data_IF_225414311571
#
_entry.id   IF_225414311571
#
_cell.length_a   1.000
_cell.length_b   1.000
_cell.length_c   1.000
_cell.angle_alpha   90.00
_cell.angle_beta   90.00
_cell.angle_gamma   90.00
#
_symmetry.space_group_name_H-M   'P 1'
#
loop_
_entity.id
_entity.type
_entity.pdbx_description
1 polymer ?
#
# COMPACT_ATOMS: atom_id res chain seq x y z
N UNK A 1 24.75 4.22 -24.41
CA UNK A 1 24.01 4.89 -23.28
C UNK A 1 22.63 3.77 -22.65
N UNK A 2 22.80 3.47 -21.21
CA UNK A 2 22.17 2.45 -20.61
C UNK A 2 20.29 2.52 -20.97
N UNK A 3 19.49 1.81 -21.09
CA UNK A 3 18.06 2.20 -20.75
C UNK A 3 17.22 1.30 -19.77
N UNK A 4 16.51 2.16 -19.37
CA UNK A 4 15.50 1.41 -17.85
C UNK A 4 14.41 1.70 -18.46
N UNK A 5 13.35 1.09 -18.97
CA UNK A 5 12.19 0.75 -19.08
C UNK A 5 11.21 0.73 -17.57
N UNK A 6 10.79 1.62 -17.12
CA UNK A 6 10.02 1.67 -15.84
C UNK A 6 8.45 1.51 -15.98
N UNK A 7 7.85 0.28 -15.46
CA UNK A 7 6.40 -0.58 -15.52
C UNK A 7 5.73 0.40 -14.40
N UNK A 8 4.27 0.49 -14.22
CA UNK A 8 3.65 0.81 -12.88
C UNK A 8 2.94 0.51 -13.22
N UNK A 9 1.28 0.50 -12.69
CA UNK A 9 0.32 0.02 -12.79
C UNK A 9 -0.77 0.97 -11.81
N UNK A 10 -0.28 1.34 -11.10
CA UNK A 10 -0.85 1.98 -9.54
C UNK A 10 0.36 2.97 -9.19
N UNK A 11 -0.80 4.70 -8.90
CA UNK A 11 -0.23 5.22 -7.89
C UNK A 11 1.11 5.44 -6.98
N UNK A 12 0.68 3.83 -5.68
CA UNK A 12 1.40 3.26 -5.11
C UNK A 12 2.95 3.01 -5.43
N UNK A 13 2.80 1.71 -6.58
CA UNK A 13 3.73 1.71 -7.57
C UNK A 13 4.56 3.12 -8.13
N UNK A 14 3.73 3.85 -8.91
CA UNK A 14 4.52 4.61 -9.25
C UNK A 14 5.59 5.57 -7.81
N UNK A 15 4.82 6.39 -6.63
CA UNK A 15 5.75 6.60 -5.64
C UNK A 15 7.08 6.06 -5.79
N UNK A 16 6.64 4.36 -5.39
CA UNK A 16 8.02 3.34 -5.08
C UNK A 16 9.23 3.46 -6.29
N UNK A 17 8.54 3.68 -7.62
CA UNK A 17 9.52 3.57 -8.56
C UNK A 17 10.41 5.08 -8.59
N UNK A 18 9.13 5.97 -8.63
CA UNK A 18 10.37 7.42 -8.24
C UNK A 18 11.22 7.32 -7.50
N UNK A 19 11.20 7.21 -6.01
CA UNK A 19 11.73 7.24 -5.00
C UNK A 19 12.81 6.62 -5.59
N UNK A 20 13.08 5.37 -5.63
CA UNK A 20 14.07 4.44 -6.10
C UNK A 20 15.38 5.21 -7.28
N UNK A 21 14.22 5.32 -8.32
CA UNK A 21 14.92 5.72 -9.45
C UNK A 21 15.55 7.33 -9.37
N UNK A 22 14.70 8.30 -8.69
CA UNK A 22 15.31 9.37 -8.18
C UNK A 22 16.89 9.47 -7.26
N UNK A 23 16.84 7.65 -6.72
CA UNK A 23 18.52 7.59 -5.91
C UNK A 23 19.14 7.20 -7.44
N UNK A 24 18.64 6.46 -8.60
CA UNK A 24 20.10 5.83 -9.55
C UNK A 24 20.10 7.22 -10.01
N UNK A 25 19.00 8.55 -10.25
CA UNK A 25 19.62 9.19 -11.67
C UNK A 25 20.72 10.29 -10.90
N UNK A 26 20.60 10.17 -9.34
CA UNK A 26 21.89 11.05 -8.54
C UNK A 26 23.15 10.44 -8.68
N UNK A 27 23.34 9.30 -8.95
CA UNK A 27 24.28 8.76 -9.15
C UNK A 27 24.70 8.52 -10.66
N UNK A 28 23.78 8.27 -11.53
CA UNK A 28 24.08 7.70 -12.92
C UNK A 28 23.40 9.03 -13.40
N UNK A 29 23.23 10.23 -13.81
CA UNK A 29 22.95 10.67 -15.04
C UNK A 29 22.95 10.46 -16.26
N UNK A 30 23.45 9.84 -16.71
CA UNK A 30 23.63 9.31 -18.09
C UNK A 30 22.66 8.09 -18.54
N UNK A 31 21.15 7.30 -18.16
CA UNK A 31 20.84 6.26 -18.18
C UNK A 31 19.69 7.06 -18.61
N UNK A 32 18.85 6.40 -20.07
CA UNK A 32 17.56 6.92 -20.26
C UNK A 32 16.43 6.38 -20.04
N UNK A 33 15.61 7.00 -19.61
CA UNK A 33 14.13 6.44 -19.04
C UNK A 33 13.26 6.69 -20.36
N UNK A 34 11.66 5.63 -20.31
CA UNK A 34 10.62 5.87 -20.78
C UNK A 34 10.33 5.32 -19.89
N UNK A 35 8.40 5.20 -19.40
CA UNK A 35 7.67 4.35 -18.46
C UNK A 35 6.05 4.46 -18.92
N UNK A 36 5.99 3.78 -18.27
CA UNK A 36 3.93 3.74 -17.58
C UNK A 36 3.98 4.00 -16.46
N UNK A 37 3.70 5.60 -15.91
CA UNK A 37 4.03 5.65 -14.65
C UNK A 37 3.09 7.31 -14.08
N UNK A 38 3.12 7.72 -13.74
CA UNK A 38 2.23 8.94 -13.08
C UNK A 38 2.71 10.43 -12.78
N UNK A 39 2.01 10.81 -11.36
CA UNK A 39 2.83 12.32 -11.34
C UNK A 39 4.16 12.04 -10.66
N UNK A 40 4.52 10.66 -9.82
CA UNK A 40 5.40 11.02 -9.08
C UNK A 40 6.66 10.86 -9.71
N UNK A 41 6.83 10.01 -11.07
CA UNK A 41 7.75 9.33 -12.46
C UNK A 41 7.97 11.04 -13.12
N UNK A 42 6.69 11.61 -13.26
CA UNK A 42 6.80 13.08 -14.09
C UNK A 42 7.64 14.01 -13.32
N UNK A 43 7.45 14.48 -11.90
CA UNK A 43 7.75 14.95 -10.96
C UNK A 43 9.65 14.66 -11.48
N UNK A 44 10.13 13.92 -11.54
CA UNK A 44 11.25 13.01 -11.92
C UNK A 44 11.94 13.49 -13.06
N UNK A 45 10.85 14.15 -14.18
CA UNK A 45 11.54 14.09 -15.60
C UNK A 45 11.45 12.72 -16.51
N UNK A 46 10.72 12.02 -16.25
CA UNK A 46 10.47 10.61 -16.62
C UNK A 46 9.20 9.92 -17.57
N UNK A 47 8.64 10.47 -18.60
CA UNK A 47 7.73 10.94 -19.43
C UNK A 47 6.93 9.47 -19.69
N UNK A 48 5.60 9.35 -19.16
CA UNK A 48 4.79 8.16 -19.50
C UNK A 48 4.34 7.86 -20.69
N UNK A 49 4.25 6.87 -21.69
CA UNK A 49 3.58 6.22 -22.54
C UNK A 49 2.00 6.49 -22.89
N UNK A 50 1.50 6.53 -21.91
CA UNK A 50 -0.04 7.15 -21.42
C UNK A 50 -0.27 7.53 -20.13
N UNK A 51 -1.50 7.96 -19.88
CA UNK A 51 -2.00 8.31 -18.63
C UNK A 51 -2.22 6.88 -17.74
N UNK A 52 -1.63 7.01 -16.83
CA UNK A 52 -1.82 5.71 -15.48
C UNK A 52 -3.15 5.53 -15.34
N UNK A 53 -4.14 6.36 -15.31
CA UNK A 53 -5.51 5.86 -14.69
C UNK A 53 -6.15 5.27 -15.96
N UNK A 54 -5.63 5.22 -17.03
CA UNK A 54 -6.08 4.19 -17.84
C UNK A 54 -6.04 2.78 -17.97
N UNK A 55 -5.28 2.78 -17.11
CA UNK A 55 -5.05 0.98 -16.73
C UNK A 55 -5.08 0.43 -14.96
N UNK A 56 -6.00 1.89 -14.42
CA UNK A 56 -5.96 1.84 -12.68
C UNK A 56 -7.59 1.13 -12.50
N UNK A 57 -8.05 0.08 -12.74
CA UNK A 57 -9.36 -0.40 -12.62
C UNK A 57 -9.24 -0.95 -11.24
N UNK A 58 -10.60 -0.25 -10.32
CA UNK A 58 -10.64 -0.87 -9.23
C UNK A 58 -11.72 -1.91 -8.62
N UNK A 59 -11.90 -3.36 -8.30
CA UNK A 59 -12.10 -4.29 -8.25
C UNK A 59 -12.38 -5.48 -9.60
N UNK A 60 -12.91 -6.37 -8.99
CA UNK A 60 -12.99 -7.51 -9.85
C UNK A 60 -13.75 -7.20 -11.10
N UNK A 61 -14.84 -6.47 -10.57
CA UNK A 61 -16.16 -6.37 -11.79
C UNK A 61 -15.55 -5.27 -12.62
N UNK A 62 -15.08 -4.06 -12.56
CA UNK A 62 -14.08 -3.10 -13.19
C UNK A 62 -13.10 -3.29 -13.85
N UNK A 63 -12.57 -4.32 -13.31
CA UNK A 63 -11.42 -5.14 -14.61
C UNK A 63 -12.27 -6.19 -15.77
N UNK A 64 -12.84 -6.97 -14.92
CA UNK A 64 -13.41 -7.56 -16.06
C UNK A 64 -14.27 -7.03 -16.95
N UNK A 65 -14.90 -5.85 -17.07
CA UNK A 65 -15.48 -4.71 -17.84
C UNK A 65 -14.75 -4.25 -19.15
N UNK A 66 -13.53 -4.17 -18.48
CA UNK A 66 -12.26 -3.53 -19.01
C UNK A 66 -11.39 -4.06 -19.60
N UNK A 67 -11.29 -5.32 -19.48
CA UNK A 67 -10.27 -6.61 -20.45
C UNK A 67 -10.09 -6.31 -21.56
N UNK A 68 -10.84 -5.91 -22.15
CA UNK A 68 -10.29 -5.76 -24.20
C UNK A 68 -9.34 -4.37 -23.73
N UNK A 69 -9.52 -3.28 -22.91
CA UNK A 69 -8.65 -2.08 -23.05
C UNK A 69 -7.11 -1.93 -22.39
N UNK A 70 -7.35 -2.86 -20.97
CA UNK A 70 -6.15 -3.38 -20.76
C UNK A 70 -5.28 -4.14 -21.59
N UNK A 71 -6.13 -5.20 -21.90
CA UNK A 71 -5.12 -6.02 -23.31
C UNK A 71 -4.70 -4.93 -24.22
N UNK A 72 -5.19 -3.72 -24.68
CA UNK A 72 -4.61 -2.95 -25.53
C UNK A 72 -3.53 -2.73 -25.14
N UNK A 73 -3.29 -1.71 -24.07
CA UNK A 73 -2.96 -1.22 -23.02
C UNK A 73 -1.41 -2.07 -23.31
N UNK A 74 -1.64 -3.21 -22.71
CA UNK A 74 -0.56 -4.10 -22.79
C UNK A 74 -0.23 -4.39 -23.57
N UNK A 75 -0.34 -4.56 -25.01
CA UNK A 75 0.26 -4.94 -26.15
C UNK A 75 0.49 -3.75 -26.62
N UNK A 76 0.25 -2.45 -26.68
CA UNK A 76 0.95 -0.83 -26.77
C UNK A 76 2.15 -1.15 -26.15
N UNK A 77 2.13 -1.26 -24.49
CA UNK A 77 3.24 -0.96 -23.57
C UNK A 77 4.38 -2.19 -24.16
N UNK A 78 4.21 -3.30 -24.32
CA UNK A 78 4.95 -4.48 -24.72
C UNK A 78 5.64 -3.39 -26.31
N UNK A 79 4.64 -3.20 -27.23
CA UNK A 79 5.42 -2.24 -28.59
C UNK A 79 6.41 -1.40 -28.33
N UNK A 80 6.08 -0.58 -27.55
CA UNK A 80 6.63 0.49 -26.94
C UNK A 80 8.04 -0.27 -26.43
N UNK A 81 8.06 -1.16 -25.42
CA UNK A 81 9.45 -1.18 -24.59
C UNK A 81 10.01 -2.20 -25.63
N UNK A 82 10.01 -2.37 -26.59
CA UNK A 82 10.36 -3.28 -27.78
C UNK A 82 11.18 -2.35 -28.80
N UNK A 83 10.55 -1.33 -28.97
CA UNK A 83 10.70 -0.47 -29.57
C UNK A 83 11.94 0.37 -28.88
N UNK A 84 11.78 0.40 -27.50
CA UNK A 84 12.93 1.57 -26.86
C UNK A 84 14.40 0.65 -26.49
N UNK A 85 13.73 -0.72 -26.58
CA UNK A 85 15.08 -1.86 -26.44
C UNK A 85 15.81 -1.47 -25.06
N UNK A 86 15.32 -1.35 -23.53
CA UNK A 86 16.09 -1.04 -22.63
C UNK A 86 16.52 -2.03 -22.44
N UNK A 87 17.74 -1.94 -21.57
CA UNK A 87 18.99 -3.01 -20.46
C UNK A 87 17.74 -4.04 -19.90
N UNK A 88 17.27 -3.06 -18.99
CA UNK A 88 16.36 -3.39 -17.83
C UNK A 88 14.80 -3.03 -18.12
N UNK A 89 13.91 -4.01 -17.73
CA UNK A 89 12.71 -4.00 -17.71
C UNK A 89 12.03 -3.85 -16.10
N UNK A 90 12.26 -2.45 -15.58
CA UNK A 90 12.07 -2.92 -13.75
C UNK A 90 10.30 -2.37 -14.07
N UNK A 91 9.74 -3.56 -13.38
CA UNK A 91 8.15 -3.16 -12.90
C UNK A 91 8.04 -3.02 -11.25
N UNK A 92 6.73 -2.53 -11.21
CA UNK A 92 6.25 -2.14 -9.64
C UNK A 92 4.96 -2.49 -9.30
N UNK A 93 4.77 -3.58 -8.93
CA UNK A 93 3.81 -3.67 -7.81
C UNK A 93 2.31 -4.32 -9.41
N UNK A 94 1.15 -4.21 -9.20
CA UNK A 94 0.16 -4.08 -10.37
C UNK A 94 0.36 -5.64 -11.08
N UNK A 95 0.60 -6.90 -10.32
CA UNK A 95 1.17 -7.97 -11.23
C UNK A 95 0.08 -8.37 -12.17
N UNK A 96 -1.15 -8.25 -11.89
CA UNK A 96 -2.50 -8.42 -13.47
C UNK A 96 -2.12 -7.42 -14.36
N UNK A 97 -1.31 -6.53 -14.37
CA UNK A 97 -0.98 -5.73 -15.21
C UNK A 97 0.99 -5.92 -15.83
N UNK A 98 1.83 -5.25 -14.97
CA UNK A 98 2.92 -5.57 -15.15
C UNK A 98 4.15 -6.86 -15.49
N UNK A 99 2.96 -7.81 -14.55
CA UNK A 99 4.10 -9.22 -14.86
C UNK A 99 2.98 -10.02 -15.76
N UNK A 100 2.11 -9.21 -17.32
CA UNK A 100 1.75 -9.77 -17.85
C UNK A 100 2.61 -9.14 -19.51
N UNK A 101 3.20 -7.67 -19.05
CA UNK A 101 3.42 -7.05 -19.73
C UNK A 101 5.06 -7.79 -19.87
N UNK A 102 5.46 -7.87 -18.40
CA UNK A 102 7.15 -8.77 -18.86
C UNK A 102 6.88 -10.50 -19.11
N UNK A 103 5.70 -10.90 -19.24
CA UNK A 103 6.01 -12.45 -19.77
C UNK A 103 5.71 -12.02 -21.17
N UNK A 104 5.72 -11.05 -21.95
CA UNK A 104 5.22 -10.94 -23.29
C UNK A 104 6.79 -10.34 -23.97
N UNK A 105 7.26 -9.56 -23.18
CA UNK A 105 8.38 -8.66 -23.52
C UNK A 105 9.81 -10.08 -23.77
N UNK A 106 9.63 -10.93 -22.24
CA UNK A 106 10.45 -11.89 -22.36
C UNK A 106 10.35 -12.94 -23.12
N UNK A 107 9.79 -13.44 -23.66
CA UNK A 107 8.73 -14.10 -24.89
C UNK A 107 9.87 -13.60 -26.51
N UNK A 108 9.52 -12.40 -26.15
CA UNK A 108 10.00 -12.19 -27.79
C UNK A 108 11.13 -11.52 -28.12
N UNK A 109 11.99 -10.92 -26.28
CA UNK A 109 12.94 -10.49 -26.55
C UNK A 109 13.63 -10.52 -25.27
N UNK A 110 14.32 -11.97 -25.47
CA UNK A 110 15.08 -12.39 -23.78
C UNK A 110 16.34 -11.88 -23.07
N UNK A 111 16.63 -10.92 -23.87
CA UNK A 111 18.05 -10.27 -23.55
C UNK A 111 17.51 -9.25 -22.44
N UNK A 112 16.52 -8.43 -22.29
CA UNK A 112 15.89 -7.75 -21.53
C UNK A 112 15.68 -8.35 -20.26
N UNK A 113 16.42 -7.52 -19.14
CA UNK A 113 16.56 -8.16 -18.11
C UNK A 113 15.72 -7.45 -17.08
N UNK A 114 14.59 -8.90 -16.66
CA UNK A 114 13.41 -8.55 -15.62
C UNK A 114 13.35 -8.65 -14.38
N UNK A 115 13.28 -7.15 -13.73
CA UNK A 115 13.58 -6.70 -12.18
C UNK A 115 11.68 -6.36 -11.67
N UNK A 116 11.19 -7.00 -10.86
CA UNK A 116 10.25 -7.04 -10.22
C UNK A 116 10.23 -6.25 -8.79
N UNK A 117 10.21 -5.18 -8.23
CA UNK A 117 9.36 -4.94 -7.36
C UNK A 117 8.51 -4.68 -6.82
N UNK A 118 8.17 -5.07 -5.53
CA UNK A 118 7.00 -5.61 -4.85
C UNK A 118 6.87 -7.26 -5.30
N UNK A 119 6.91 -8.39 -4.75
CA UNK A 119 6.23 -9.49 -4.98
C UNK A 119 4.38 -9.68 -4.92
N UNK A 120 4.39 -10.59 -6.05
CA UNK A 120 3.01 -10.71 -6.04
C UNK A 120 2.48 -11.45 -4.62
N UNK A 121 1.38 -10.96 -4.10
CA UNK A 121 0.91 -11.69 -2.20
C UNK A 121 0.92 -13.52 -2.42
N UNK A 122 1.77 -13.87 -3.12
CA UNK A 122 1.34 -15.74 -3.63
C UNK A 122 1.20 -16.73 -2.21
N UNK A 123 1.50 -16.36 -0.95
CA UNK A 123 1.06 -16.50 0.62
C UNK A 123 -0.24 -16.73 0.41
N UNK A 124 -1.01 -15.81 0.05
CA UNK A 124 -2.66 -15.63 -0.21
C UNK A 124 -3.65 -16.02 -1.60
N UNK A 125 -2.69 -15.72 -2.61
CA UNK A 125 -3.42 -16.11 -4.03
C UNK A 125 -2.32 -17.22 -4.74
N UNK A 126 -2.75 -18.35 -4.81
CA UNK A 126 -1.87 -19.29 -5.79
C UNK A 126 -0.84 -19.53 -5.67
N UNK A 127 -0.91 -21.06 -4.98
CA UNK A 127 0.75 -21.40 -4.92
C UNK A 127 1.39 -21.71 -6.41
N UNK A 128 0.74 -21.70 -7.60
CA UNK A 128 1.17 -22.32 -8.56
C UNK A 128 1.98 -20.92 -9.71
N UNK A 129 1.49 -19.96 -8.70
CA UNK A 129 1.99 -18.19 -9.61
C UNK A 129 3.80 -17.90 -9.74
N UNK A 130 4.16 -19.00 -8.53
CA UNK A 130 6.06 -18.57 -8.58
C UNK A 130 6.21 -19.40 -9.69
N UNK A 131 5.83 -20.49 -9.81
CA UNK A 131 6.55 -21.35 -11.16
C UNK A 131 6.39 -20.51 -11.85
N UNK A 132 5.16 -19.78 -12.65
CA UNK A 132 5.11 -19.31 -13.82
C UNK A 132 5.80 -17.73 -13.85
N UNK A 133 6.06 -17.09 -12.59
CA UNK A 133 6.91 -16.14 -12.72
C UNK A 133 8.68 -16.16 -13.14
N UNK A 134 8.74 -17.30 -12.59
CA UNK A 134 10.39 -17.96 -12.68
C UNK A 134 10.70 -17.96 -14.24
N UNK A 135 9.70 -17.67 -15.55
CA UNK A 135 9.87 -17.94 -16.37
C UNK A 135 10.14 -16.66 -17.42
N UNK A 136 9.89 -15.54 -16.84
CA UNK A 136 10.02 -14.33 -17.45
C UNK A 136 10.33 -13.11 -16.28
N UNK A 137 10.70 -13.71 -15.37
CA UNK A 137 11.37 -12.57 -13.98
C UNK A 137 12.74 -13.10 -13.54
N UNK A 138 13.75 -12.39 -13.77
CA UNK A 138 15.39 -12.47 -14.05
C UNK A 138 15.32 -12.46 -11.89
N UNK A 139 15.14 -11.32 -11.24
CA UNK A 139 14.97 -10.64 -10.02
C UNK A 139 13.40 -9.93 -9.89
N UNK A 140 13.38 -10.44 -8.56
CA UNK A 140 12.49 -10.14 -7.31
C UNK A 140 12.53 -9.56 -6.24
N UNK A 141 12.39 -7.91 -6.47
CA UNK A 141 12.89 -7.26 -4.86
C UNK A 141 11.31 -7.50 -3.98
N UNK A 142 11.64 -8.11 -3.16
CA UNK A 142 11.02 -8.04 -2.03
C UNK A 142 10.74 -7.02 -0.41
N UNK A 143 9.26 -6.84 0.01
CA UNK A 143 9.25 -6.00 0.57
C UNK A 143 9.42 -6.82 2.11
N UNK A 144 9.49 -7.96 2.33
CA UNK A 144 8.92 -8.48 3.20
C UNK A 144 9.95 -9.66 3.72
N UNK A 145 11.20 -10.04 4.81
CA UNK A 145 11.85 -11.68 4.19
C UNK A 145 11.20 -12.11 4.18
N UNK A 146 9.71 -12.69 5.18
CA UNK A 146 9.48 -13.86 4.45
C UNK A 146 8.73 -14.83 3.52
N UNK A 147 8.72 -13.40 2.45
CA UNK A 147 8.37 -13.51 1.31
C UNK A 147 10.05 -14.85 0.57
N UNK A 148 10.85 -14.47 0.96
CA UNK A 148 12.24 -15.15 0.84
C UNK A 148 11.79 -16.62 0.16
N UNK A 149 11.34 -17.37 1.09
CA UNK A 149 11.21 -18.80 1.32
C UNK A 149 10.05 -19.34 0.29
N UNK A 150 9.23 -18.43 -0.58
CA UNK A 150 8.46 -19.19 -1.83
C UNK A 150 8.80 -19.28 -2.69
N UNK A 151 10.34 -17.88 -3.12
CA UNK A 151 11.03 -17.70 -4.10
C UNK A 151 12.40 -18.71 -4.31
N UNK A 152 12.84 -18.83 -2.99
CA UNK A 152 13.89 -19.99 -3.41
C UNK A 152 13.69 -21.31 -3.05
N UNK A 153 12.45 -21.90 -3.13
CA UNK A 153 11.77 -22.96 -2.98
C UNK A 153 11.49 -22.78 -4.95
N UNK A 154 11.07 -22.27 -5.54
CA UNK A 154 11.62 -22.11 -6.96
C UNK A 154 12.67 -21.92 -7.41
N UNK A 155 13.90 -21.38 -7.04
CA UNK A 155 14.78 -20.86 -7.49
C UNK A 155 15.14 -19.54 -8.09
N UNK A 156 13.83 -18.71 -7.76
CA UNK A 156 14.02 -17.31 -8.51
C UNK A 156 14.99 -16.59 -7.79
N UNK A 157 16.00 -15.89 -8.24
CA UNK A 157 17.12 -14.60 -7.62
C UNK A 157 15.87 -13.32 -7.17
N UNK A 158 15.78 -13.62 -5.64
CA UNK A 158 15.33 -12.71 -5.10
C UNK A 158 16.45 -11.49 -4.07
N UNK A 159 15.78 -10.68 -3.43
CA UNK A 159 16.40 -9.87 -2.47
C UNK A 159 15.37 -9.09 -1.88
N UNK A 160 15.25 -9.50 -0.18
CA UNK A 160 15.05 -8.71 0.67
C UNK A 160 15.19 -7.20 0.31
N UNK A 161 14.87 -6.22 0.07
CA UNK A 161 14.55 -4.55 0.38
C UNK A 161 14.46 -3.70 1.30
N UNK A 162 13.39 -4.61 1.90
CA UNK A 162 12.93 -3.84 3.19
C UNK A 162 11.29 -2.60 2.96
N UNK A 163 10.74 -3.01 3.84
CA UNK A 163 9.03 -1.79 3.43
C UNK A 163 9.39 -0.46 3.64
N UNK A 164 9.00 0.49 2.53
CA UNK A 164 9.28 2.16 2.78
C UNK A 164 8.70 2.73 3.73
N UNK A 165 7.43 2.24 4.17
CA UNK A 165 6.49 2.86 5.32
C UNK A 165 7.08 2.82 6.52
N UNK A 166 8.34 1.95 6.40
CA UNK A 166 9.00 1.68 8.19
C UNK A 166 10.08 2.07 8.23
N UNK A 167 10.41 2.72 7.30
CA UNK A 167 11.93 3.84 7.45
C UNK A 167 11.23 4.68 8.25
N UNK A 168 12.79 4.77 9.02
CA UNK A 168 12.50 6.01 9.94
C UNK A 168 13.24 7.45 9.09
N UNK A 169 11.88 7.80 8.24
CA UNK A 169 12.49 9.44 7.73
C UNK A 169 12.54 10.81 8.56
N UNK A 170 12.99 11.07 8.69
CA UNK A 170 13.40 12.20 9.79
C UNK A 170 12.02 13.23 9.15
N UNK A 171 11.31 12.97 10.84
CA UNK A 171 10.09 14.19 10.43
C UNK A 171 10.50 15.92 10.46
N UNK A 172 10.40 16.27 9.62
CA UNK A 172 9.98 17.85 10.07
C UNK A 172 9.05 17.75 10.54
N UNK A 173 9.09 18.72 11.78
CA UNK A 173 7.66 19.32 12.54
C UNK A 173 6.92 20.02 12.02
N UNK A 174 5.71 19.29 11.56
CA UNK A 174 4.48 20.20 10.79
C UNK A 174 3.62 20.70 12.08
N UNK A 175 3.31 21.99 11.94
CA UNK A 175 2.46 22.59 12.64
C UNK A 175 1.31 21.92 12.71
N UNK A 176 0.58 21.30 13.54
CA UNK A 176 -0.82 20.75 13.60
C UNK A 176 -1.78 21.42 14.63
N UNK A 177 -1.33 22.41 15.19
CA UNK A 177 -2.39 22.97 16.44
C UNK A 177 -4.19 23.13 16.06
N UNK A 178 -4.05 23.46 14.62
CA UNK A 178 -5.38 23.90 13.80
C UNK A 178 -6.31 22.75 13.86
N UNK A 179 -5.21 21.68 14.34
CA UNK A 179 -6.60 20.32 14.45
C UNK A 179 -5.92 19.38 16.06
N UNK A 180 -5.84 20.24 16.85
CA UNK A 180 -5.44 19.83 18.24
C UNK A 180 -5.85 21.09 18.97
N UNK A 181 -7.30 20.76 19.47
CA UNK A 181 -7.92 21.65 20.15
C UNK A 181 -7.73 21.54 21.63
N UNK A 182 -7.47 22.14 22.43
CA UNK A 182 -7.11 22.46 23.98
C UNK A 182 -7.89 21.14 24.43
N UNK A 183 -6.98 19.99 25.09
CA UNK A 183 -7.47 18.83 25.72
C UNK A 183 -8.21 18.06 25.00
N UNK A 184 -8.44 17.77 23.98
CA UNK A 184 -9.20 16.53 22.98
C UNK A 184 -8.06 15.64 23.01
N UNK A 185 -8.42 14.17 22.89
CA UNK A 185 -7.61 13.36 22.54
C UNK A 185 -7.86 13.05 20.64
N UNK A 186 -6.86 12.88 20.23
CA UNK A 186 -6.84 12.17 18.56
C UNK A 186 -7.05 10.65 18.84
N UNK A 187 -8.00 10.73 17.99
CA UNK A 187 -8.51 9.29 17.20
C UNK A 187 -7.67 9.13 15.80
N UNK A 188 -7.43 8.51 14.87
CA UNK A 188 -7.07 8.68 13.83
C UNK A 188 -7.90 7.29 13.42
N UNK A 189 -8.56 8.17 12.10
CA UNK A 189 -9.71 6.85 10.99
C UNK A 189 -8.71 6.81 10.16
N UNK A 190 -8.86 5.87 8.99
CA UNK A 190 -8.16 5.53 8.05
C UNK A 190 -9.33 4.53 7.02
N UNK A 191 -10.33 5.35 6.46
CA UNK A 191 -11.29 4.28 5.71
C UNK A 191 -11.34 3.69 4.60
N UNK A 192 -9.61 3.78 4.27
CA UNK A 192 -9.16 3.78 2.74
C UNK A 192 -8.57 4.43 1.80
N UNK A 193 -8.48 3.50 1.00
CA UNK A 193 -7.41 5.01 -0.16
C UNK A 193 -8.75 5.13 -1.16
N UNK A 194 -9.69 3.97 -1.28
CA UNK A 194 -10.64 3.95 -2.63
C UNK A 194 -11.85 4.34 -2.17
N UNK A 195 -12.42 5.25 -3.29
CA UNK A 195 -13.77 5.33 -2.76
C UNK A 195 -14.73 4.21 -2.58
N UNK A 196 -14.60 3.47 -3.16
CA UNK A 196 -15.85 2.13 -3.22
C UNK A 196 -15.40 1.54 -1.75
N UNK A 197 -14.89 1.40 -1.31
CA UNK A 197 -14.07 1.22 0.12
C UNK A 197 -14.08 2.30 1.00
N UNK A 198 -14.27 3.82 0.93
CA UNK A 198 -14.76 4.68 1.62
C UNK A 198 -16.32 4.94 1.61
N UNK A 199 -16.83 4.62 0.70
CA UNK A 199 -18.59 4.31 0.47
C UNK A 199 -18.91 3.56 1.21
N UNK A 200 -18.67 2.15 1.43
CA UNK A 200 -18.68 1.38 2.25
C UNK A 200 -18.68 1.40 3.93
N UNK A 201 -17.33 1.98 4.16
CA UNK A 201 -16.88 2.70 6.14
C UNK A 201 -17.40 3.43 6.60
N UNK A 202 -17.74 4.55 5.16
CA UNK A 202 -18.34 5.96 5.81
C UNK A 202 -19.44 5.82 6.80
N UNK A 203 -20.48 5.36 6.37
CA UNK A 203 -21.95 5.13 7.65
C UNK A 203 -21.56 4.55 8.73
N UNK A 204 -20.73 3.18 8.73
CA UNK A 204 -20.51 2.46 9.90
C UNK A 204 -19.45 3.43 11.20
N UNK A 205 -18.73 4.23 10.11
CA UNK A 205 -17.50 5.29 11.19
C UNK A 205 -18.22 6.55 11.60
N UNK A 206 -19.47 6.88 10.60
CA UNK A 206 -20.01 7.84 11.87
C UNK A 206 -21.09 7.58 12.43
N UNK A 207 -21.92 6.41 12.91
CA UNK A 207 -22.19 5.97 13.76
C UNK A 207 -21.42 5.51 15.21
N UNK A 208 -20.49 5.07 14.05
CA UNK A 208 -19.39 4.62 15.46
C UNK A 208 -18.89 6.30 16.35
N UNK A 209 -18.58 7.54 15.50
CA UNK A 209 -18.23 8.53 16.29
C UNK A 209 -19.50 8.98 17.01
N UNK A 210 -20.89 8.77 16.55
CA UNK A 210 -21.84 9.29 17.34
C UNK A 210 -21.87 8.82 19.08
N UNK A 211 -22.07 7.14 18.69
CA UNK A 211 -21.94 6.04 19.71
C UNK A 211 -20.77 6.56 20.88
N UNK A 212 -19.68 7.34 20.25
CA UNK A 212 -18.30 7.81 21.52
C UNK A 212 -18.80 9.08 21.66
N UNK A 213 -19.06 9.92 21.37
CA UNK A 213 -19.74 11.11 21.10
C UNK A 213 -21.47 11.66 22.62
N UNK A 214 -21.79 9.94 22.62
CA UNK A 214 -22.66 10.37 23.07
C UNK A 214 -22.21 10.02 24.49
N UNK A 215 -21.18 9.46 25.46
CA UNK A 215 -20.21 8.76 26.22
C UNK A 215 -19.37 9.99 27.04
N UNK A 216 -18.92 10.52 25.93
CA UNK A 216 -17.77 11.40 26.05
C UNK A 216 -17.03 12.19 24.62
N UNK A 217 -17.44 13.59 24.61
CA UNK A 217 -17.17 14.72 23.97
C UNK A 217 -15.85 14.92 23.64
N UNK A 218 -15.08 14.59 24.73
CA UNK A 218 -13.31 14.59 24.64
C UNK A 218 -12.31 14.00 23.51
N UNK A 219 -13.27 13.62 22.66
CA UNK A 219 -12.76 12.95 21.42
C UNK A 219 -12.18 13.64 20.40
N UNK A 220 -11.47 14.26 19.34
CA UNK A 220 -11.33 14.27 18.09
C UNK A 220 -10.60 13.15 16.82
N UNK A 221 -11.68 13.40 15.79
CA UNK A 221 -11.69 11.89 15.05
C UNK A 221 -11.11 12.83 13.73
N UNK A 222 -10.25 12.37 13.19
CA UNK A 222 -9.25 12.71 12.19
C UNK A 222 -9.45 11.86 11.28
N UNK A 223 -9.80 11.71 10.17
CA UNK A 223 -10.03 11.35 9.20
C UNK A 223 -8.86 11.47 7.96
N UNK A 224 -7.98 10.28 7.84
CA UNK A 224 -6.57 10.51 6.50
C UNK A 224 -7.53 10.10 5.74
N UNK A 225 -7.03 11.10 5.19
CA UNK A 225 -7.88 10.87 3.70
C UNK A 225 -6.39 10.73 2.40
N UNK A 226 -6.92 9.92 1.08
CA UNK A 226 -6.03 10.36 0.11
C UNK A 226 -6.97 11.71 -0.82
N UNK A 227 -5.68 12.54 -1.73
CA UNK A 227 -6.22 13.77 -2.65
C UNK A 227 -7.65 13.24 -2.88
N UNK A 228 -7.57 11.78 -3.61
CA UNK A 228 -8.70 11.43 -4.22
C UNK A 228 -9.99 11.32 -3.75
N UNK A 229 -9.80 10.79 -2.38
CA UNK A 229 -10.81 10.64 -1.90
C UNK A 229 -11.67 11.50 -0.56
N UNK A 230 -11.00 12.50 -0.48
CA UNK A 230 -10.84 14.07 0.62
C UNK A 230 -12.31 14.50 0.14
N UNK A 231 -12.44 14.27 -1.12
CA UNK A 231 -13.70 15.42 -0.97
C UNK A 231 -14.77 14.50 -0.90
N UNK A 232 -15.18 13.43 -1.37
CA UNK A 232 -16.17 12.30 -0.99
C UNK A 232 -16.46 12.12 0.55
N UNK A 233 -15.15 12.31 1.23
CA UNK A 233 -15.53 12.16 2.88
C UNK A 233 -16.05 13.47 3.42
N UNK A 234 -15.52 14.50 3.04
CA UNK A 234 -15.88 15.65 3.33
C UNK A 234 -17.29 15.88 3.29
N UNK A 235 -17.90 15.68 1.82
CA UNK A 235 -19.30 16.00 1.33
C UNK A 235 -20.15 15.12 2.45
N UNK A 236 -19.27 13.87 2.79
CA UNK A 236 -20.42 12.65 3.16
C UNK A 236 -20.76 13.20 4.55
N UNK A 237 -19.58 14.20 5.05
CA UNK A 237 -19.81 14.26 6.92
C UNK A 237 -20.35 15.42 6.96
N UNK A 238 -20.44 16.50 5.92
CA UNK A 238 -21.29 17.58 5.69
C UNK A 238 -22.18 18.04 6.64
N UNK A 239 -22.91 17.47 6.47
CA UNK A 239 -25.12 16.96 6.77
C UNK A 239 -25.02 16.22 7.87
N UNK A 240 -23.80 16.13 8.75
CA UNK A 240 -23.73 15.47 9.77
C UNK A 240 -23.79 15.70 11.05
N UNK A 241 -23.85 17.33 11.57
CA UNK A 241 -23.87 17.99 12.85
C UNK A 241 -23.24 17.25 13.45
N UNK A 242 -21.81 17.30 13.11
CA UNK A 242 -20.42 16.11 13.91
C UNK A 242 -19.45 17.87 13.83
N UNK A 243 -18.82 18.06 15.06
CA UNK A 243 -18.19 19.39 15.20
C UNK A 243 -16.74 19.25 15.49
N UNK A 244 -16.75 17.83 15.94
CA UNK A 244 -15.22 17.28 16.16
C UNK A 244 -14.83 15.98 15.39
N UNK A 245 -15.25 16.10 13.70
CA UNK A 245 -13.95 15.25 13.34
C UNK A 245 -13.41 16.76 12.25
N UNK A 246 -12.51 15.96 11.62
CA UNK A 246 -11.79 17.15 10.77
C UNK A 246 -10.90 16.01 9.51
N UNK A 247 -10.89 16.08 8.05
CA UNK A 247 -10.45 15.42 7.24
C UNK A 247 -8.96 15.79 6.59
N UNK A 248 -7.84 15.35 6.37
CA UNK A 248 -6.56 15.93 6.12
C UNK A 248 -6.27 15.02 5.11
N UNK A 249 -5.34 15.04 4.06
CA UNK A 249 -5.06 14.74 2.89
C UNK A 249 -2.81 14.51 2.64
N UNK A 250 -2.75 15.97 3.56
CA UNK A 250 -1.16 16.00 3.32
C UNK A 250 -0.50 15.38 4.03
N UNK A 251 0.85 14.24 3.51
CA UNK A 251 1.40 13.39 3.96
C UNK A 251 2.21 14.16 5.68
N UNK A 252 2.86 15.00 5.02
CA UNK A 252 3.03 15.23 6.55
C UNK A 252 2.40 15.86 7.77
N UNK A 253 1.42 16.32 7.97
CA UNK A 253 -0.03 16.49 8.42
C UNK A 253 -0.72 15.28 9.30
N UNK A 254 -0.65 14.44 8.28
CA UNK A 254 -0.90 12.69 8.33
C UNK A 254 0.07 12.47 9.40
N UNK A 255 1.50 12.34 9.32
CA UNK A 255 2.23 11.45 10.15
C UNK A 255 2.47 12.81 10.92
N UNK A 256 2.03 13.65 11.43
CA UNK A 256 2.46 14.27 12.59
C UNK A 256 1.02 14.22 13.62
N UNK A 257 -0.03 14.17 13.11
CA UNK A 257 -1.47 13.75 13.35
C UNK A 257 -1.36 12.18 14.15
N UNK A 258 -1.32 11.10 13.63
CA UNK A 258 -0.94 10.20 13.92
C UNK A 258 0.01 10.00 14.87
N UNK A 259 1.04 10.04 15.13
CA UNK A 259 2.32 10.56 15.95
C UNK A 259 1.54 10.87 17.37
N UNK A 260 0.54 11.68 17.41
CA UNK A 260 0.21 12.26 18.33
C UNK A 260 -1.47 11.84 18.57
N UNK A 261 -1.98 10.79 17.84
CA UNK A 261 -2.94 9.98 17.99
C UNK A 261 -2.87 9.14 19.41
N UNK A 262 -4.00 8.73 20.09
CA UNK A 262 -4.11 7.72 21.13
C UNK A 262 -4.25 6.62 20.74
N UNK A 263 -5.09 6.26 20.01
CA UNK A 263 -5.60 5.36 19.07
C UNK A 263 -5.93 5.52 17.16
N UNK A 264 -5.63 4.52 16.91
CA UNK A 264 -6.18 4.40 15.51
C UNK A 264 -7.66 3.40 14.86
N UNK A 265 -8.60 3.28 14.17
CA UNK A 265 -9.41 3.03 13.27
C UNK A 265 -9.03 2.78 11.94
N UNK A 266 -8.39 1.30 11.59
CA UNK A 266 -7.81 1.22 10.16
C UNK A 266 -8.68 -0.02 9.51
N UNK A 267 -8.87 0.76 8.01
CA UNK A 267 -9.23 -0.01 6.98
C UNK A 267 -7.89 -1.40 7.10
N UNK A 268 -8.04 -2.64 6.86
CA UNK A 268 -7.37 -3.61 6.39
C UNK A 268 -6.08 -3.10 5.00
N UNK A 269 -4.86 -3.23 5.25
CA UNK A 269 -3.99 -2.37 4.22
C UNK A 269 -2.74 -2.03 5.12
N UNK A 270 -1.84 -2.04 4.26
CA UNK A 270 -0.51 -1.66 4.51
C UNK A 270 -0.33 -0.41 5.53
N UNK A 271 -1.61 0.74 5.58
CA UNK A 271 -1.51 1.71 6.78
C UNK A 271 -1.14 0.92 8.20
N UNK A 272 -1.58 -0.22 8.45
CA UNK A 272 -1.32 -1.04 9.52
C UNK A 272 0.33 -0.68 10.05
N UNK A 273 0.84 -0.76 8.96
CA UNK A 273 2.59 -0.55 9.20
C UNK A 273 3.19 0.51 9.65
N UNK A 274 2.52 2.12 8.95
CA UNK A 274 2.99 3.19 9.61
C UNK A 274 2.03 3.35 10.96
N UNK A 275 1.08 2.54 11.16
CA UNK A 275 0.11 3.21 12.68
C UNK A 275 0.84 2.40 13.71
N UNK A 276 1.39 1.18 13.52
CA UNK A 276 2.18 0.40 14.43
C UNK A 276 3.80 1.38 14.61
N UNK A 277 4.45 1.52 13.08
CA UNK A 277 5.72 2.20 13.01
C UNK A 277 5.12 3.30 14.08
N UNK A 278 4.08 3.94 14.01
CA UNK A 278 3.78 5.25 14.63
C UNK A 278 3.87 5.11 16.65
N UNK A 279 3.80 4.22 16.96
CA UNK A 279 2.90 3.45 18.30
C UNK A 279 1.87 3.49 18.65
N UNK A 280 1.22 3.47 17.47
CA UNK A 280 -0.39 3.69 18.04
C UNK A 280 -1.07 2.56 17.90
N UNK A 281 -1.76 2.55 19.44
CA UNK A 281 -2.51 1.25 19.44
C UNK A 281 -4.03 0.95 18.24
N UNK A 282 -4.43 -0.17 17.68
CA UNK A 282 -5.35 0.32 16.74
C UNK A 282 -6.02 -1.49 16.70
N UNK A 283 -7.27 -1.11 16.24
CA UNK A 283 -7.98 -1.64 15.66
C UNK A 283 -8.24 -1.90 14.13
N UNK A 284 -8.41 -3.20 13.20
CA UNK A 284 -8.22 -3.60 12.05
C UNK A 284 -10.12 -3.97 11.57
N UNK A 285 -10.74 -2.60 10.34
CA UNK A 285 -11.88 -3.09 10.42
C UNK A 285 -11.36 -2.96 8.44
N UNK A 286 -12.75 -4.30 8.09
CA UNK A 286 -13.01 -4.43 6.87
C UNK A 286 -14.25 -5.06 6.46
N UNK A 287 -14.81 -4.33 5.48
CA UNK A 287 -15.84 -4.52 4.57
C UNK A 287 -16.13 -4.48 3.06
N UNK A 288 -16.60 -5.46 2.79
CA UNK A 288 -16.55 -6.25 1.24
C UNK A 288 -17.95 -5.51 1.12
N UNK A 289 -18.49 -5.46 -0.45
CA UNK A 289 -19.75 -5.64 -1.14
C UNK A 289 -19.60 -7.39 -0.88
N UNK A 290 -21.37 -7.47 -1.07
CA UNK A 290 -21.29 -9.04 -0.33
C UNK A 290 -20.82 -9.61 -1.78
N UNK A 291 -21.15 -9.55 -3.11
CA UNK A 291 -20.63 -10.35 -4.44
C UNK A 291 -19.17 -10.10 -4.35
N UNK A 292 -18.29 -9.28 -3.80
CA UNK A 292 -16.95 -9.08 -3.62
C UNK A 292 -16.44 -10.29 -2.71
N UNK A 293 -17.08 -10.56 -1.19
CA UNK A 293 -16.49 -11.35 -0.39
C UNK A 293 -17.44 -12.52 -0.99
N UNK A 294 -18.17 -12.65 -1.43
CA UNK A 294 -18.21 -13.97 -2.08
C UNK A 294 -17.33 -14.89 -2.63
N UNK A 295 -16.78 -13.91 -3.55
CA UNK A 295 -15.85 -14.16 -4.61
C UNK A 295 -14.20 -14.44 -3.56
N UNK A 296 -14.30 -13.25 -2.27
CA UNK A 296 -13.00 -13.92 -1.88
C UNK A 296 -12.68 -15.06 -1.19
N UNK A 297 -13.74 -15.13 -0.78
CA UNK A 297 -13.94 -16.85 0.22
C UNK A 297 -13.38 -17.52 -0.17
N UNK A 298 -14.08 -18.05 -1.63
CA UNK A 298 -13.58 -18.73 -2.68
C UNK A 298 -12.32 -18.57 -2.56
N UNK A 299 -11.88 -17.56 -3.16
CA UNK A 299 -10.48 -17.45 -3.49
C UNK A 299 -9.42 -17.57 -2.55
N UNK A 300 -9.37 -17.17 -1.43
CA UNK A 300 -8.81 -16.31 -0.39
C UNK A 300 -8.58 -17.79 0.64
N UNK A 301 -7.56 -18.63 1.45
CA UNK A 301 -7.31 -19.40 2.23
C UNK A 301 -6.64 -18.48 3.20
N UNK A 302 -6.84 -17.08 3.78
CA UNK A 302 -6.18 -16.63 4.87
C UNK A 302 -7.33 -16.57 5.73
N UNK A 303 -6.66 -16.71 7.40
CA UNK A 303 -7.06 -16.80 8.56
C UNK A 303 -6.78 -14.96 9.13
N UNK A 304 -5.90 -14.26 8.36
CA UNK A 304 -6.04 -13.23 9.19
C UNK A 304 -6.41 -11.74 7.92
N UNK A 305 -7.07 -10.97 8.24
CA UNK A 305 -6.66 -9.67 6.83
C UNK A 305 -5.48 -8.70 6.88
N UNK A 306 -4.94 -8.61 8.23
CA UNK A 306 -3.70 -7.81 8.34
C UNK A 306 -2.19 -8.35 8.24
N UNK A 307 -2.01 -7.45 7.49
CA UNK A 307 -0.52 -7.95 7.45
C UNK A 307 0.52 -8.43 8.74
N UNK A 308 0.38 -7.82 9.62
CA UNK A 308 0.94 -7.95 10.91
C UNK A 308 0.70 -9.59 11.21
N UNK A 309 -0.90 -9.22 11.50
CA UNK A 309 -1.04 -10.63 12.06
C UNK A 309 -0.95 -11.82 11.15
N UNK A 310 -0.77 -11.60 9.91
CA UNK A 310 -0.07 -12.76 8.89
C UNK A 310 1.31 -13.16 9.26
N UNK A 311 2.06 -12.11 9.08
CA UNK A 311 3.49 -12.40 9.73
C UNK A 311 3.67 -13.36 10.68
N UNK A 312 2.45 -13.14 12.15
CA UNK A 312 2.90 -13.66 13.50
C UNK A 312 2.13 -14.37 13.64
N UNK A 313 1.38 -15.45 12.48
CA UNK A 313 0.14 -16.25 12.53
C UNK A 313 -0.60 -15.88 13.82
N UNK A 314 -0.80 -14.80 14.62
CA UNK A 314 -1.89 -14.53 15.35
C UNK A 314 -2.12 -13.25 15.26
N UNK A 315 -3.58 -13.18 16.02
CA UNK A 315 -4.40 -11.70 15.96
C UNK A 315 -3.47 -11.21 17.11
N UNK A 316 -2.76 -10.50 16.61
CA UNK A 316 -1.77 -9.21 17.49
C UNK A 316 -2.45 -7.79 17.73
N UNK A 317 -3.05 -7.62 16.26
CA UNK A 317 -4.15 -6.08 16.00
C UNK A 317 -5.66 -6.84 15.84
N UNK A 318 -7.11 -6.91 16.97
CA UNK A 318 -7.84 -6.74 16.17
C UNK A 318 -8.59 -6.77 15.23
N UNK A 319 -9.29 -7.48 14.84
CA UNK A 319 -9.97 -7.61 13.55
C UNK A 319 -11.32 -7.33 13.12
N UNK A 320 -12.10 -6.93 13.08
CA UNK A 320 -13.24 -6.35 13.04
C UNK A 320 -13.89 -6.75 11.45
N UNK A 321 -14.46 -8.17 10.88
CA UNK A 321 -14.23 -8.03 9.39
C UNK A 321 -15.87 -8.82 9.07
N UNK A 322 -16.33 -7.96 7.99
CA UNK A 322 -17.55 -8.49 7.76
C UNK A 322 -18.74 -7.55 8.85
N UNK A 323 -19.19 -8.76 9.02
CA UNK A 323 -20.65 -8.88 10.02
C UNK A 323 -19.97 -7.99 11.29
N UNK A 324 -18.88 -8.55 11.61
CA UNK A 324 -18.33 -7.49 12.81
C UNK A 324 -17.96 -5.94 12.93
N UNK A 325 -17.48 -5.93 11.35
CA UNK A 325 -17.57 -4.38 10.90
C UNK A 325 -18.71 -3.74 10.89
N UNK A 326 -18.98 -3.81 11.91
CA UNK A 326 -20.45 -2.53 12.15
C UNK A 326 -19.94 -1.29 13.74
N UNK A 327 -20.77 -0.36 13.81
CA UNK A 327 -20.88 0.47 14.86
C UNK A 327 -20.51 -0.11 15.90
N UNK A 328 -21.41 -0.94 16.08
CA UNK A 328 -21.35 -1.47 17.78
C UNK A 328 -20.04 -1.76 18.17
N UNK A 329 -19.39 -3.26 17.31
CA UNK A 329 -18.24 -3.46 17.32
C UNK A 329 -17.23 -3.04 17.76
N UNK A 330 -16.69 -1.60 16.57
CA UNK A 330 -15.97 -0.98 16.79
C UNK A 330 -16.13 -0.35 17.99
N UNK A 331 -17.11 0.41 18.41
CA UNK A 331 -17.13 0.95 19.61
C UNK A 331 -16.95 0.35 20.85
N UNK A 332 -17.11 -1.35 20.79
CA UNK A 332 -17.13 -1.75 22.43
C UNK A 332 -15.27 -2.28 21.95
N UNK A 333 -14.80 -2.40 21.16
CA UNK A 333 -13.44 -2.60 20.77
C UNK A 333 -13.22 -1.63 20.81
N UNK A 334 -12.38 -0.23 20.56
CA UNK A 334 -12.16 0.89 20.98
C UNK A 334 -12.32 1.25 22.41
N UNK A 335 -13.44 1.11 22.73
CA UNK A 335 -13.71 1.73 24.61
C UNK A 335 -13.10 0.57 25.45
N UNK A 336 -12.85 -1.07 25.39
CA UNK A 336 -12.67 -1.77 25.18
C UNK A 336 -10.65 -1.56 25.94
N UNK A 337 -9.75 -0.79 24.89
CA UNK A 337 -8.39 -0.79 24.23
C UNK A 337 -8.67 0.77 25.10
N UNK A 338 -9.11 1.47 25.16
CA UNK A 338 -8.75 2.75 25.87
C UNK A 338 -8.88 2.66 26.85
N UNK A 339 -9.91 1.40 27.81
CA UNK A 339 -9.91 1.56 29.57
C UNK A 339 -8.51 0.56 29.78
N UNK A 340 -8.35 -0.49 28.97
CA UNK A 340 -7.23 -1.24 29.43
C UNK A 340 -6.17 -1.05 28.51
N UNK A 341 -5.30 0.29 29.10
CA UNK A 341 -4.16 0.60 28.18
C UNK A 341 -2.77 -0.43 28.20
N UNK A 342 -2.72 -1.28 29.11
CA UNK A 342 -2.08 -2.30 29.09
C UNK A 342 -2.06 -3.43 28.05
N UNK A 343 -3.14 -3.82 27.22
CA UNK A 343 -3.36 -4.43 26.19
C UNK A 343 -3.15 -3.73 24.29
N UNK A 344 -3.17 -2.33 24.77
CA UNK A 344 -2.23 -1.69 23.69
C UNK A 344 -0.69 -1.61 23.64
N UNK A 345 -0.69 -1.52 24.85
CA UNK A 345 1.01 -1.56 25.15
C UNK A 345 1.19 -2.97 24.76
N UNK A 346 0.74 -4.02 24.98
CA UNK A 346 1.31 -5.30 24.64
C UNK A 346 0.96 -5.56 23.02
N UNK A 347 0.05 -5.21 22.18
CA UNK A 347 -0.19 -5.07 21.02
C UNK A 347 1.01 -4.19 20.38
N UNK A 348 1.88 -3.70 21.25
CA UNK A 348 2.27 -2.31 20.63
C UNK A 348 3.83 -3.13 21.05
N UNK A 349 4.35 -3.69 21.39
CA UNK A 349 5.34 -4.75 21.98
C UNK A 349 5.46 -5.88 21.05
N UNK A 350 4.60 -6.02 20.54
CA UNK A 350 4.05 -7.40 19.38
C UNK A 350 4.79 -6.92 17.89
N UNK A 351 3.70 -5.68 17.44
CA UNK A 351 4.37 -4.75 16.50
C UNK A 351 6.15 -4.34 16.44
N UNK A 352 6.15 -3.60 17.39
CA UNK A 352 7.20 -3.18 17.38
C UNK A 352 8.59 -4.74 17.20
N UNK A 353 8.40 -5.83 17.65
CA UNK A 353 9.08 -6.91 17.29
C UNK A 353 9.14 -7.53 15.80
N UNK A 354 7.68 -7.28 15.27
CA UNK A 354 7.28 -7.88 13.50
C UNK A 354 8.23 -6.75 13.16
N UNK A 355 8.30 -5.25 13.13
CA UNK A 355 8.65 -4.22 12.53
C UNK A 355 9.87 -4.74 12.40
N UNK A 356 11.20 -4.86 13.22
CA UNK A 356 12.42 -5.30 13.45
C UNK A 356 12.59 -6.30 12.55
N UNK A 357 11.70 -7.41 12.45
CA UNK A 357 11.93 -8.77 11.37
C UNK A 357 11.45 -8.03 9.90
N UNK A 358 11.21 -7.01 9.88
CA UNK A 358 10.84 -6.46 8.23
C UNK A 358 11.38 -5.01 7.88
N UNK A 359 12.34 -4.84 8.44
CA UNK A 359 13.43 -3.37 8.58
C UNK A 359 14.46 -3.97 7.82
N UNK A 360 14.89 -3.59 6.83
CA UNK A 360 16.17 -3.44 5.97
C UNK A 360 17.58 -2.77 6.88
N UNK A 361 18.49 -3.20 6.43
CA UNK A 361 19.73 -2.41 6.74
C UNK A 361 19.99 -0.81 6.37
N UNK A 362 19.77 -0.82 5.15
CA UNK A 362 19.52 0.37 4.81
C UNK A 362 17.94 0.46 3.94
N UNK A 363 17.81 2.46 3.49
CA UNK A 363 16.40 2.11 2.94
C UNK A 363 16.50 2.04 1.69
N UNK A 364 14.77 0.72 1.09
CA UNK A 364 14.61 0.40 0.45
C UNK A 364 14.65 0.94 -0.98
N UNK A 365 14.69 1.93 -1.02
CA UNK A 365 14.91 2.80 -2.04
C UNK A 365 16.18 2.79 -2.58
N UNK A 366 17.46 2.79 -1.24
CA UNK A 366 18.24 2.66 -1.61
C UNK A 366 18.90 1.42 -2.37
N UNK A 367 18.73 0.62 -1.51
CA UNK A 367 18.67 -1.01 -1.49
C UNK A 367 18.39 -1.03 -3.22
N UNK A 368 17.09 -0.75 -4.22
CA UNK A 368 16.78 -1.29 -4.69
C UNK A 368 17.58 -0.24 -6.18
N UNK A 369 17.91 0.99 -6.00
CA UNK A 369 18.90 1.88 -6.55
C UNK A 369 19.91 0.71 -6.76
N UNK A 370 20.60 0.58 -5.90
CA UNK A 370 21.90 -0.50 -5.86
C UNK A 370 21.81 -1.90 -7.05
N UNK A 371 21.12 -2.23 -6.37
CA UNK A 371 20.53 -3.39 -7.89
C UNK A 371 20.17 -3.24 -8.91
N UNK A 372 19.28 -2.40 -9.29
CA UNK A 372 19.50 -1.70 -11.08
C UNK A 372 20.54 -1.15 -11.26
N UNK A 373 21.89 -0.37 -10.54
CA UNK A 373 22.64 -0.04 -10.99
C UNK A 373 23.43 -1.20 -11.38
N UNK A 374 23.88 -2.15 -10.11
CA UNK A 374 24.57 -3.63 -10.81
C UNK A 374 24.01 -4.31 -11.62
N UNK A 375 23.00 -4.18 -12.12
CA UNK A 375 22.16 -4.99 -12.70
C UNK A 375 22.40 -4.57 -14.24
N UNK A 376 23.09 -3.10 -14.57
CA UNK A 376 23.45 -2.11 -15.89
C UNK A 376 24.49 -2.41 -15.82
N UNK A 377 25.66 -3.29 -14.76
CA UNK A 377 26.98 -2.83 -15.23
C UNK A 377 27.21 -4.82 -15.52
N UNK A 378 26.32 -5.61 -14.78
CA UNK A 378 26.69 -6.77 -15.06
C UNK A 378 26.33 -7.33 -16.29
#
# INVERSE_FOLDING_TARGET
MKKIFVLTGEPSGDKLASTAISKLQKDYPDIEYLSVGGSNLRKIGIESIFNLKEITYLGFTSVLLNIFKINQRINQTVKEILKFNPDILFSVDSPDFTLRVAEKVKKINPQIKTIHYVAPQVWIWRKGRVKKIKKFIDHILLLFDFEKKFFDEENINNTFVGHPLIENNKNNKTDINNFISNNQKIISIFPGSRISETNVLLPILIDFINMMNKRNSNYNFIFHATEENKKNIVEYIKDKNLNNIDVISDENIKKEILSNSIFAVCKSGTISLQVCNANVPSIIIYKLNFINFMIFKLLVNVKFANIINIINNKEVIPELLQSECNAKEIYKSVLYMLKNPEIGKKQLEQCNQTLKGIRSNSSSSNEVATILRNSLVG
#
